data_IF_089948701399
#
_entry.id   IF_089948701399
#
_cell.length_a   1.000
_cell.length_b   1.000
_cell.length_c   1.000
_cell.angle_alpha   90.00
_cell.angle_beta   90.00
_cell.angle_gamma   90.00
#
_symmetry.space_group_name_H-M   'P 1'
#
loop_
_entity.id
_entity.type
_entity.pdbx_description
1 polymer ?
#
# COMPACT_ATOMS: atom_id res chain seq x y z
N UNK A 1 -88.26 -82.61 -2.08
CA UNK A 1 -87.92 -80.76 -3.14
C UNK A 1 -87.12 -79.77 -2.34
N UNK A 2 -86.46 -79.91 -1.37
CA UNK A 2 -85.75 -78.50 -0.90
C UNK A 2 -84.06 -78.36 -0.56
N UNK A 3 -83.51 -78.89 -1.03
CA UNK A 3 -82.07 -78.92 -1.69
C UNK A 3 -81.71 -78.24 -2.31
N UNK A 4 -82.55 -78.33 -3.73
CA UNK A 4 -82.13 -77.51 -5.28
C UNK A 4 -82.18 -76.01 -5.06
N UNK A 5 -82.99 -75.47 -3.68
CA UNK A 5 -83.12 -74.08 -3.82
C UNK A 5 -82.12 -73.51 -3.02
N UNK A 6 -81.76 -74.10 -2.18
CA UNK A 6 -79.97 -74.18 -1.14
C UNK A 6 -78.79 -74.36 -2.13
N UNK A 7 -78.87 -75.32 -3.09
CA UNK A 7 -77.35 -75.33 -3.95
C UNK A 7 -77.38 -73.99 -4.64
N UNK A 8 -78.90 -73.34 -5.43
CA UNK A 8 -78.69 -72.32 -5.64
C UNK A 8 -78.42 -71.02 -5.08
N UNK A 9 -78.86 -70.99 -4.28
CA UNK A 9 -78.48 -69.94 -3.18
C UNK A 9 -76.49 -69.84 -2.80
N UNK A 10 -76.34 -71.06 -2.33
CA UNK A 10 -74.85 -71.04 -2.31
C UNK A 10 -74.12 -70.81 -3.41
N UNK A 11 -74.52 -71.24 -4.50
CA UNK A 11 -74.12 -70.67 -5.91
C UNK A 11 -73.85 -69.29 -6.33
N UNK A 12 -74.57 -68.38 -6.07
CA UNK A 12 -75.15 -67.10 -6.35
C UNK A 12 -74.24 -65.91 -5.46
N UNK A 13 -74.43 -67.11 -3.78
CA UNK A 13 -73.48 -65.97 -2.52
C UNK A 13 -71.88 -66.38 -2.62
N UNK A 14 -71.45 -67.52 -3.56
CA UNK A 14 -69.47 -67.16 -4.00
C UNK A 14 -69.31 -66.75 -5.03
N UNK A 15 -70.47 -66.46 -5.80
CA UNK A 15 -70.35 -65.05 -7.44
C UNK A 15 -70.37 -63.92 -6.60
N UNK A 16 -71.15 -63.42 -5.85
CA UNK A 16 -70.38 -62.50 -5.23
C UNK A 16 -69.54 -61.60 -4.53
N UNK A 17 -69.40 -62.89 -3.76
CA UNK A 17 -67.74 -62.96 -2.56
C UNK A 17 -67.04 -62.88 -3.72
N UNK A 18 -66.84 -63.46 -4.94
CA UNK A 18 -65.66 -62.87 -5.93
C UNK A 18 -65.91 -61.87 -6.66
N UNK A 19 -66.72 -61.40 -6.80
CA UNK A 19 -67.46 -59.94 -7.17
C UNK A 19 -66.54 -59.09 -5.93
N UNK A 20 -67.54 -59.10 -4.83
CA UNK A 20 -66.69 -58.18 -3.89
C UNK A 20 -65.30 -58.02 -3.86
N UNK A 21 -64.31 -59.46 -3.78
CA UNK A 21 -62.83 -59.36 -3.45
C UNK A 21 -62.31 -59.40 -4.65
N UNK A 22 -62.75 -58.84 -5.83
CA UNK A 22 -62.15 -58.66 -6.88
C UNK A 22 -62.37 -56.59 -7.17
N UNK A 23 -63.15 -56.53 -6.84
CA UNK A 23 -63.77 -54.83 -6.63
C UNK A 23 -62.96 -54.49 -5.52
N UNK A 24 -62.32 -55.08 -4.39
CA UNK A 24 -61.47 -54.43 -3.41
C UNK A 24 -60.41 -54.66 -3.84
N UNK A 25 -59.69 -55.62 -4.86
CA UNK A 25 -58.32 -55.88 -5.59
C UNK A 25 -58.15 -54.49 -6.02
N UNK A 26 -59.16 -54.24 -7.13
CA UNK A 26 -58.91 -53.19 -8.07
C UNK A 26 -58.94 -51.88 -7.28
N UNK A 27 -60.09 -51.89 -5.72
CA UNK A 27 -60.00 -50.27 -5.33
C UNK A 27 -58.57 -50.20 -4.72
N UNK A 28 -57.88 -50.87 -4.20
CA UNK A 28 -56.44 -51.54 -3.83
C UNK A 28 -55.37 -50.89 -4.24
N UNK A 29 -55.21 -51.53 -5.80
CA UNK A 29 -54.51 -51.59 -7.40
C UNK A 29 -54.57 -49.69 -7.55
N UNK A 30 -55.89 -49.13 -7.23
CA UNK A 30 -56.14 -47.90 -7.75
C UNK A 30 -55.29 -46.93 -6.74
N UNK A 31 -55.98 -47.41 -5.53
CA UNK A 31 -55.13 -46.47 -4.13
C UNK A 31 -53.58 -46.11 -4.23
N UNK A 32 -53.13 -47.53 -4.68
CA UNK A 32 -51.66 -47.95 -4.93
C UNK A 32 -51.11 -46.77 -6.00
N UNK A 33 -51.54 -47.01 -7.20
CA UNK A 33 -51.35 -46.00 -8.17
C UNK A 33 -51.27 -45.04 -7.76
N UNK A 34 -52.54 -44.51 -8.06
CA UNK A 34 -52.73 -42.89 -7.00
C UNK A 34 -51.34 -42.54 -5.75
N UNK A 35 -51.05 -43.52 -4.91
CA UNK A 35 -50.18 -43.01 -4.29
C UNK A 35 -49.02 -42.99 -4.68
N UNK A 36 -48.43 -43.98 -5.83
CA UNK A 36 -46.97 -44.11 -6.61
C UNK A 36 -46.89 -42.76 -7.33
N UNK A 37 -48.11 -42.45 -8.24
CA UNK A 37 -48.33 -41.14 -8.72
C UNK A 37 -47.61 -39.65 -7.83
N UNK A 38 -48.48 -39.37 -7.02
CA UNK A 38 -48.17 -38.47 -5.92
C UNK A 38 -46.78 -38.55 -5.44
N UNK A 39 -46.15 -39.91 -4.81
CA UNK A 39 -45.02 -39.83 -4.33
C UNK A 39 -44.10 -39.55 -5.67
N UNK A 40 -44.05 -40.35 -6.49
CA UNK A 40 -43.30 -39.93 -7.89
C UNK A 40 -43.26 -38.11 -8.26
N UNK A 41 -44.50 -37.66 -8.10
CA UNK A 41 -44.62 -36.07 -8.52
C UNK A 41 -43.62 -35.73 -7.34
N UNK A 42 -44.02 -35.82 -5.88
CA UNK A 42 -43.25 -35.33 -4.80
C UNK A 42 -41.80 -35.28 -4.96
N UNK A 43 -41.51 -36.63 -5.36
CA UNK A 43 -39.70 -36.75 -5.60
C UNK A 43 -39.50 -36.37 -6.90
N UNK A 44 -40.19 -35.86 -8.22
CA UNK A 44 -39.22 -35.06 -8.85
C UNK A 44 -39.45 -33.61 -8.45
N UNK A 45 -40.32 -32.83 -7.62
CA UNK A 45 -40.04 -31.41 -6.89
C UNK A 45 -38.98 -31.77 -6.24
N UNK A 46 -38.34 -32.40 -5.20
CA UNK A 46 -36.89 -32.58 -4.56
C UNK A 46 -36.32 -32.92 -4.82
N UNK A 47 -36.33 -33.37 -6.61
CA UNK A 47 -34.86 -33.73 -6.88
C UNK A 47 -34.89 -32.39 -8.08
N UNK A 48 -35.48 -31.25 -8.16
CA UNK A 48 -35.22 -30.42 -8.91
C UNK A 48 -35.21 -28.92 -7.56
N UNK A 49 -35.77 -29.41 -6.59
CA UNK A 49 -35.42 -28.73 -5.43
C UNK A 49 -33.60 -28.55 -5.38
N UNK A 50 -33.25 -29.88 -5.24
CA UNK A 50 -31.92 -30.81 -4.70
C UNK A 50 -30.87 -30.11 -6.29
N UNK A 51 -30.88 -30.42 -7.24
CA UNK A 51 -30.58 -29.64 -8.01
C UNK A 51 -30.54 -27.76 -8.36
N UNK A 52 -31.24 -27.24 -7.73
CA UNK A 52 -31.40 -25.75 -7.80
C UNK A 52 -30.56 -25.67 -6.40
N UNK A 53 -30.20 -26.37 -6.00
CA UNK A 53 -29.42 -26.15 -4.48
C UNK A 53 -28.06 -26.29 -4.89
N UNK A 54 -27.57 -27.43 -5.58
CA UNK A 54 -26.32 -27.88 -6.35
C UNK A 54 -25.73 -26.58 -6.90
N UNK A 55 -26.96 -26.35 -8.27
CA UNK A 55 -26.13 -25.11 -8.95
C UNK A 55 -25.72 -24.08 -7.98
N UNK A 56 -26.44 -23.46 -7.43
CA UNK A 56 -26.23 -22.28 -6.59
C UNK A 56 -24.81 -22.98 -5.60
N UNK A 57 -24.66 -23.69 -4.83
CA UNK A 57 -23.56 -24.16 -4.59
C UNK A 57 -22.55 -23.83 -5.01
N UNK A 58 -22.25 -24.79 -6.70
CA UNK A 58 -21.50 -24.45 -7.73
C UNK A 58 -21.16 -22.84 -7.81
N UNK A 59 -21.98 -22.29 -8.08
CA UNK A 59 -21.86 -20.68 -8.29
C UNK A 59 -21.52 -20.11 -7.23
N UNK A 60 -21.62 -20.40 -5.65
CA UNK A 60 -20.94 -19.76 -4.67
C UNK A 60 -19.29 -20.55 -4.73
N UNK A 61 -19.24 -21.76 -4.95
CA UNK A 61 -17.59 -22.65 -5.47
C UNK A 61 -16.98 -21.18 -6.29
N UNK A 62 -17.98 -21.15 -7.73
CA UNK A 62 -16.62 -20.34 -8.77
C UNK A 62 -16.31 -18.85 -8.28
N UNK A 63 -17.51 -18.53 -7.05
CA UNK A 63 -17.32 -17.03 -7.04
C UNK A 63 -16.12 -17.12 -5.78
N UNK A 64 -15.83 -18.29 -4.61
CA UNK A 64 -15.12 -18.76 -3.89
C UNK A 64 -13.38 -18.19 -4.43
N UNK A 65 -13.17 -19.33 -5.39
CA UNK A 65 -11.81 -18.92 -5.82
C UNK A 65 -11.39 -17.26 -6.41
N UNK A 66 -12.22 -16.53 -7.14
CA UNK A 66 -11.64 -14.86 -7.23
C UNK A 66 -11.94 -14.36 -6.16
N UNK A 67 -12.68 -14.54 -5.13
CA UNK A 67 -12.37 -13.59 -3.71
C UNK A 67 -11.55 -14.08 -3.11
N UNK A 68 -10.77 -15.18 -3.20
CA UNK A 68 -9.93 -15.52 -2.57
C UNK A 68 -8.74 -15.08 -3.14
N UNK A 69 -8.20 -15.07 -4.51
CA UNK A 69 -7.41 -14.74 -5.07
C UNK A 69 -7.30 -12.76 -4.90
N UNK A 70 -8.39 -11.98 -4.85
CA UNK A 70 -8.63 -10.60 -4.83
C UNK A 70 -8.38 -10.45 -3.02
N UNK A 71 -8.68 -10.97 -2.37
CA UNK A 71 -8.30 -11.38 -0.79
C UNK A 71 -6.81 -11.22 -0.93
N UNK A 72 -5.60 -12.19 -1.55
CA UNK A 72 -4.60 -12.25 -1.51
C UNK A 72 -3.86 -11.34 -2.35
N UNK A 73 -4.32 -11.07 -3.41
CA UNK A 73 -3.82 -9.92 -4.32
C UNK A 73 -4.05 -8.27 -3.05
N UNK A 74 -4.89 -8.16 -2.61
CA UNK A 74 -5.30 -7.18 -1.55
C UNK A 74 -4.49 -7.05 -0.52
N UNK A 75 -4.26 -8.42 -0.16
CA UNK A 75 -3.02 -8.30 0.88
C UNK A 75 -1.67 -7.94 0.95
N UNK A 76 -1.55 -8.20 -0.49
CA UNK A 76 -0.32 -8.14 -1.30
C UNK A 76 0.14 -6.41 -1.19
N UNK A 77 -0.80 -5.68 -2.07
CA UNK A 77 -0.82 -4.28 -2.13
C UNK A 77 -0.93 -3.78 -0.63
N UNK A 78 -1.38 -4.48 0.55
CA UNK A 78 -1.37 -3.60 1.60
C UNK A 78 0.29 -3.86 1.92
N UNK A 79 0.69 -4.94 1.95
CA UNK A 79 1.94 -5.24 2.43
C UNK A 79 3.11 -4.47 1.49
N UNK A 80 3.03 -3.95 0.60
CA UNK A 80 3.83 -3.03 -0.42
C UNK A 80 3.70 -1.84 0.00
N UNK A 81 2.49 -1.05 0.07
CA UNK A 81 1.86 -0.29 0.58
C UNK A 81 2.75 0.16 1.20
N UNK A 82 2.23 -0.54 2.50
CA UNK A 82 3.28 0.10 4.30
C UNK A 82 4.65 -0.63 3.98
N UNK A 83 5.26 -0.82 3.30
CA UNK A 83 6.72 -1.11 3.10
C UNK A 83 7.33 0.20 2.19
N UNK A 84 6.61 0.79 1.36
CA UNK A 84 6.72 2.14 0.83
C UNK A 84 6.82 3.36 1.32
N UNK A 85 5.70 3.19 2.01
CA UNK A 85 5.31 4.41 3.58
C UNK A 85 6.63 4.44 4.44
N UNK A 86 6.79 3.38 4.63
CA UNK A 86 8.02 2.85 5.78
C UNK A 86 9.05 3.39 5.27
N UNK A 87 9.56 3.61 4.12
CA UNK A 87 10.70 4.12 2.67
C UNK A 87 10.38 5.50 3.18
N UNK A 88 9.70 5.87 2.81
CA UNK A 88 9.15 7.27 2.23
C UNK A 88 8.95 8.14 3.52
N UNK A 89 9.03 7.39 4.82
CA UNK A 89 8.97 7.86 6.07
C UNK A 89 10.64 8.28 6.33
N UNK A 90 11.19 7.35 6.14
CA UNK A 90 12.91 7.27 7.03
C UNK A 90 13.43 8.22 5.59
N UNK A 91 12.97 8.25 4.47
CA UNK A 91 13.19 9.21 3.49
C UNK A 91 13.35 10.88 3.95
N UNK A 92 12.18 11.21 4.52
CA UNK A 92 11.67 12.34 5.05
C UNK A 92 12.21 12.87 6.16
N UNK A 93 12.63 11.92 7.03
CA UNK A 93 13.74 11.98 8.54
C UNK A 93 15.35 12.36 8.16
N UNK A 94 15.57 11.56 6.67
CA UNK A 94 17.01 11.88 6.18
C UNK A 94 16.62 13.36 5.98
N UNK A 95 16.03 13.58 5.24
CA UNK A 95 16.04 14.71 4.42
C UNK A 95 15.79 15.84 5.35
N UNK A 96 14.79 15.86 6.34
CA UNK A 96 14.66 16.54 7.56
C UNK A 96 16.24 17.24 8.56
N UNK A 97 16.78 15.94 8.64
CA UNK A 97 18.13 16.10 9.52
C UNK A 97 19.23 17.02 8.35
N UNK A 98 19.23 16.41 7.32
CA UNK A 98 20.12 16.78 6.53
C UNK A 98 20.29 18.61 6.34
N UNK A 99 18.64 19.23 6.01
CA UNK A 99 18.09 19.98 6.31
C UNK A 99 18.69 21.27 7.56
N UNK A 100 18.56 20.79 8.58
CA UNK A 100 19.01 21.18 9.79
C UNK A 100 20.42 21.05 9.49
N UNK A 101 21.32 20.39 9.18
CA UNK A 101 23.01 20.28 9.20
C UNK A 101 22.78 21.42 7.92
N UNK A 102 22.57 21.55 6.97
CA UNK A 102 22.70 22.48 5.93
C UNK A 102 22.53 24.14 6.49
N UNK A 103 21.24 24.42 7.20
CA UNK A 103 21.08 25.13 7.96
C UNK A 103 22.08 25.94 8.85
N UNK A 104 22.44 24.76 9.86
CA UNK A 104 23.46 25.01 10.35
C UNK A 104 25.03 25.56 9.81
N UNK A 105 25.47 25.00 8.82
CA UNK A 105 26.62 25.12 8.65
C UNK A 105 26.30 26.21 7.66
N UNK A 106 25.59 26.64 7.08
CA UNK A 106 25.12 28.12 6.14
C UNK A 106 25.41 29.13 7.44
N UNK A 107 24.78 28.82 8.59
CA UNK A 107 24.70 29.67 9.70
C UNK A 107 26.47 30.09 10.23
N UNK A 108 27.10 28.99 10.24
CA UNK A 108 28.38 28.94 11.05
C UNK A 108 29.02 29.39 9.73
N UNK A 109 29.16 29.23 8.22
CA UNK A 109 29.63 29.19 7.39
C UNK A 109 29.62 31.55 7.25
N UNK A 110 28.26 31.77 7.52
CA UNK A 110 28.30 33.18 7.74
C UNK A 110 28.60 33.87 8.76
N UNK A 111 28.87 33.17 9.80
CA UNK A 111 29.99 33.69 10.99
C UNK A 111 31.10 33.72 10.80
N UNK A 112 32.02 32.63 10.40
CA UNK A 112 33.40 32.57 9.75
C UNK A 112 33.74 33.41 8.96
N UNK A 113 32.88 34.11 7.80
CA UNK A 113 33.05 34.62 7.01
C UNK A 113 32.74 36.05 7.49
N UNK A 114 32.33 36.66 8.55
CA UNK A 114 32.03 38.14 9.01
C UNK A 114 33.20 37.85 9.89
N UNK A 115 34.02 36.88 10.46
CA UNK A 115 34.98 37.22 11.16
C UNK A 115 36.54 37.55 10.33
N UNK A 116 36.51 36.32 9.24
CA UNK A 116 37.79 36.69 8.73
C UNK A 116 37.66 38.60 7.54
N UNK A 117 36.19 38.32 7.41
CA UNK A 117 36.40 39.91 6.48
C UNK A 117 36.43 40.86 7.93
N UNK A 118 35.83 40.70 9.07
CA UNK A 118 36.47 42.23 10.34
C UNK A 118 37.91 41.37 9.93
N UNK A 119 38.77 40.85 9.87
CA UNK A 119 40.12 40.28 10.73
C UNK A 119 41.49 40.98 8.90
N UNK A 120 40.58 40.38 8.00
CA UNK A 120 41.08 41.27 6.97
C UNK A 120 40.96 42.68 6.50
N UNK A 121 40.12 43.36 7.17
CA UNK A 121 40.14 44.92 7.43
C UNK A 121 41.28 45.43 8.28
N UNK A 122 40.81 45.10 9.42
CA UNK A 122 41.95 45.40 10.15
C UNK A 122 43.03 45.45 9.95
N UNK A 123 43.78 44.18 8.93
CA UNK A 123 44.84 43.73 8.80
C UNK A 123 45.62 45.20 7.78
N UNK A 124 44.02 44.92 6.25
CA UNK A 124 44.45 45.97 5.56
C UNK A 124 44.63 47.39 6.11
N UNK A 125 44.28 47.81 6.74
CA UNK A 125 44.88 49.34 7.76
C UNK A 125 45.46 48.85 8.36
N UNK A 126 46.20 48.39 8.99
CA UNK A 126 47.74 48.14 9.60
C UNK A 126 48.92 47.80 8.75
N UNK A 127 48.56 47.79 7.38
CA UNK A 127 48.98 47.54 6.46
C UNK A 127 49.57 49.29 5.96
N UNK A 128 47.93 50.00 5.97
CA UNK A 128 48.59 51.48 5.47
C UNK A 128 49.32 52.38 6.30
N UNK A 129 48.71 51.63 7.74
CA UNK A 129 49.43 52.70 8.35
C UNK A 129 50.90 52.58 8.49
N UNK A 130 51.63 50.73 8.51
CA UNK A 130 52.73 50.62 8.52
C UNK A 130 53.60 51.26 7.30
N UNK A 131 52.72 51.16 6.33
CA UNK A 131 53.39 52.08 4.97
C UNK A 131 53.84 53.55 5.39
N UNK A 132 52.80 54.30 5.26
CA UNK A 132 53.35 55.06 6.23
C UNK A 132 53.86 55.91 7.09
N UNK A 133 54.57 55.02 8.12
CA UNK A 133 55.01 54.80 8.79
C UNK A 133 56.79 54.66 8.03
N UNK A 134 56.59 53.46 7.60
CA UNK A 134 57.96 53.46 6.91
C UNK A 134 58.43 54.80 5.64
N UNK A 135 56.99 55.32 5.18
CA UNK A 135 57.24 56.46 4.28
C UNK A 135 58.38 57.18 5.26
N UNK A 136 57.61 57.57 6.26
CA UNK A 136 58.00 58.79 7.18
C UNK A 136 59.05 58.47 7.55
N UNK A 137 59.48 57.38 7.76
CA UNK A 137 61.25 57.34 8.53
C UNK A 137 62.10 57.52 7.46
N UNK A 138 61.80 56.60 6.22
CA UNK A 138 62.99 56.81 5.20
C UNK A 138 62.80 58.42 5.03
N UNK A 139 61.95 59.30 5.07
CA UNK A 139 62.00 60.65 4.87
C UNK A 139 62.81 61.27 5.27
N UNK A 140 62.71 60.60 6.98
CA UNK A 140 63.54 61.51 8.01
C UNK A 140 65.23 60.78 7.62
N UNK A 141 65.48 59.23 7.74
CA UNK A 141 66.51 59.17 7.06
C UNK A 141 67.56 60.02 5.79
N UNK A 142 66.65 60.36 4.76
CA UNK A 142 67.03 61.10 3.77
C UNK A 142 67.90 62.16 4.11
N UNK A 143 67.45 62.98 5.51
CA UNK A 143 68.25 64.35 5.40
C UNK A 143 69.56 64.02 6.05
N UNK A 144 70.09 62.75 6.43
CA UNK A 144 71.29 62.40 6.98
C UNK A 144 72.08 61.62 5.74
N UNK A 145 71.54 60.98 4.81
CA UNK A 145 72.07 60.59 3.84
C UNK A 145 72.61 61.38 2.65
N UNK A 146 73.99 61.13 2.33
CA UNK A 146 74.76 61.72 1.11
C UNK A 146 74.15 61.29 -0.39
N UNK A 147 73.52 62.07 -0.67
CA UNK A 147 72.63 61.74 -2.19
C UNK A 147 73.88 61.93 -3.04
N UNK A 148 75.34 61.97 -3.17
CA UNK A 148 76.03 62.16 -4.38
C UNK A 148 76.30 60.61 -4.36
N UNK A 149 76.46 59.77 -3.64
CA UNK A 149 76.80 58.61 -3.72
C UNK A 149 75.53 58.10 -4.31
N UNK A 150 74.93 56.94 -5.05
CA UNK A 150 74.25 56.55 -5.57
C UNK A 150 73.39 55.77 -4.65
N UNK A 151 73.74 54.86 -3.90
CA UNK A 151 72.96 54.09 -3.27
C UNK A 151 71.84 54.66 -2.03
N UNK A 152 72.77 55.97 -1.62
CA UNK A 152 71.78 57.19 -0.96
C UNK A 152 70.49 57.95 -1.90
N UNK A 153 71.09 58.17 -2.80
CA UNK A 153 69.96 58.65 -4.44
C UNK A 153 69.27 57.68 -4.60
N UNK A 154 69.02 56.23 -4.56
CA UNK A 154 68.15 55.30 -4.84
C UNK A 154 67.29 55.13 -3.94
N UNK A 155 67.74 55.04 -2.29
CA UNK A 155 66.51 54.91 -1.22
C UNK A 155 66.03 56.43 -1.23
N UNK A 156 66.43 57.67 -1.51
CA UNK A 156 65.85 58.61 -1.20
C UNK A 156 64.77 59.05 -2.58
N UNK A 157 65.05 58.71 -3.42
CA UNK A 157 64.21 58.91 -4.69
C UNK A 157 62.89 58.13 -4.61
N UNK A 158 62.66 57.18 -3.98
CA UNK A 158 61.48 56.58 -3.61
C UNK A 158 60.50 57.50 -2.39
N UNK A 159 61.34 58.18 -1.44
CA UNK A 159 60.94 58.67 -0.71
C UNK A 159 60.42 60.32 -1.17
N UNK A 160 60.76 60.49 -2.56
CA UNK A 160 60.23 61.77 -2.97
C UNK A 160 59.29 61.66 -4.17
N UNK A 161 59.12 60.09 -4.73
CA UNK A 161 58.35 59.88 -6.02
C UNK A 161 56.67 59.88 -5.50
N UNK A 162 56.37 60.50 -4.48
CA UNK A 162 55.21 60.79 -3.79
C UNK A 162 54.65 61.86 -3.12
#
# INVERSE_FOLDING_TARGET
MKIVPVMAFLSVSVMVVMIYQAVRQELELRSLKARMLETSAELKQKEHAIIQEKNTIQDLNKLLDPLTKQKDQLNKNKLDLSRSVAQMTNSLVICNTDKEVAERNKADGTKALAEVNAEKNKAEEQIKILQLQILDRDKAICTFVDETKEEGRKLCSIAKAK
#
